data_IF_522864495865
#
_entry.id   IF_522864495865
#
_cell.length_a   1.000
_cell.length_b   1.000
_cell.length_c   1.000
_cell.angle_alpha   90.00
_cell.angle_beta   90.00
_cell.angle_gamma   90.00
#
_symmetry.space_group_name_H-M   'P 1'
#
loop_
_entity.id
_entity.type
_entity.pdbx_description
1 polymer ?
#
# COMPACT_ATOMS: atom_id res chain seq x y z
N UNK A 1 -14.26 -12.89 22.92
CA UNK A 1 -13.82 -14.34 22.10
C UNK A 1 -13.37 -13.48 20.66
N UNK A 2 -12.16 -12.81 20.63
CA UNK A 2 -11.84 -12.79 18.92
C UNK A 2 -10.91 -14.03 18.47
N UNK A 3 -11.55 -14.24 17.56
CA UNK A 3 -11.17 -15.20 16.67
C UNK A 3 -9.94 -14.74 16.21
N UNK A 4 -8.82 -15.37 16.22
CA UNK A 4 -7.78 -14.96 15.73
C UNK A 4 -7.82 -15.65 14.30
N UNK A 5 -8.11 -14.93 12.95
CA UNK A 5 -8.26 -15.48 12.12
C UNK A 5 -6.60 -15.55 11.71
N UNK A 6 -6.03 -16.42 11.05
CA UNK A 6 -4.60 -16.59 10.88
C UNK A 6 -4.16 -15.81 9.45
N UNK A 7 -4.07 -14.78 9.47
CA UNK A 7 -3.51 -13.94 8.58
C UNK A 7 -1.65 -13.67 8.62
N UNK A 8 -1.48 -15.15 7.73
CA UNK A 8 -0.38 -15.45 7.65
C UNK A 8 0.63 -14.04 6.70
N UNK A 9 -0.18 -13.60 5.88
CA UNK A 9 0.42 -12.61 5.47
C UNK A 9 -0.16 -11.67 5.11
N UNK A 10 0.35 -10.30 5.00
CA UNK A 10 -0.34 -8.67 3.99
C UNK A 10 -1.08 -9.23 3.16
N UNK A 11 -1.04 -10.57 2.07
CA UNK A 11 -1.71 -10.84 0.88
C UNK A 11 -3.68 -11.24 1.30
N UNK A 12 -3.20 -11.50 2.71
CA UNK A 12 -4.79 -12.14 2.96
C UNK A 12 -5.66 -11.18 3.17
N UNK A 13 -5.44 -9.79 3.28
CA UNK A 13 -6.23 -9.03 3.98
C UNK A 13 -7.21 -8.19 2.56
N UNK A 14 -8.22 -7.47 2.56
CA UNK A 14 -9.05 -7.01 1.73
C UNK A 14 -9.08 -5.67 2.46
N UNK A 15 -8.97 -4.52 1.72
CA UNK A 15 -8.65 -2.80 2.32
C UNK A 15 -9.92 -2.31 1.25
N UNK A 16 -9.88 -0.85 1.62
CA UNK A 16 -11.25 -0.21 1.02
C UNK A 16 -10.24 1.15 0.52
N UNK A 17 -10.20 1.09 -0.73
CA UNK A 17 -9.59 2.52 -1.77
C UNK A 17 -10.52 3.58 -1.39
N UNK A 18 -9.51 4.41 -1.56
CA UNK A 18 -9.97 6.10 -1.76
C UNK A 18 -11.42 6.24 -2.49
N UNK A 19 -11.73 5.27 -2.98
CA UNK A 19 -13.50 5.47 -3.03
C UNK A 19 -14.56 4.54 -2.38
N UNK A 20 -14.26 3.64 -1.78
CA UNK A 20 -14.66 2.82 -0.87
C UNK A 20 -15.12 1.56 -1.69
N UNK A 21 -14.10 1.18 -2.55
CA UNK A 21 -14.25 -0.25 -3.09
C UNK A 21 -13.71 -0.94 -2.47
N UNK A 22 -13.62 -2.79 -2.55
CA UNK A 22 -13.03 -3.71 -1.98
C UNK A 22 -11.75 -3.78 -2.82
N UNK A 23 -10.51 -3.97 -2.28
CA UNK A 23 -9.57 -4.28 -2.66
C UNK A 23 -9.03 -5.45 -2.22
N UNK A 24 -8.77 -6.76 -2.61
CA UNK A 24 -8.02 -7.84 -2.40
C UNK A 24 -6.52 -7.51 -2.54
N UNK A 25 -5.74 -7.38 -1.27
CA UNK A 25 -4.28 -7.51 -1.14
C UNK A 25 -3.55 -8.24 -1.91
N UNK A 26 -4.43 -9.79 -2.37
CA UNK A 26 -3.54 -10.75 -2.55
C UNK A 26 -3.10 -10.70 -4.36
N UNK A 27 -3.67 -9.62 -5.25
CA UNK A 27 -3.67 -9.26 -6.25
C UNK A 27 -2.44 -8.56 -6.60
N UNK A 28 -1.68 -7.99 -5.07
CA UNK A 28 -0.32 -7.53 -5.00
C UNK A 28 0.96 -9.01 -5.45
N UNK A 29 0.68 -9.77 -5.23
CA UNK A 29 1.44 -11.04 -5.12
C UNK A 29 2.56 -11.25 -6.25
N UNK A 30 3.90 -11.36 -5.72
CA UNK A 30 5.06 -11.55 -6.80
C UNK A 30 5.53 -9.63 -6.68
N UNK A 31 5.12 -8.94 -6.23
CA UNK A 31 5.29 -7.51 -6.24
C UNK A 31 5.72 -7.14 -5.17
N UNK A 32 6.85 -5.83 -4.97
CA UNK A 32 7.17 -5.74 -3.80
C UNK A 32 6.89 -4.58 -3.11
N UNK A 33 6.07 -4.38 -2.10
CA UNK A 33 5.12 -3.90 -1.78
C UNK A 33 5.75 -2.73 -0.46
N UNK A 34 5.79 -1.43 -0.57
CA UNK A 34 5.48 -0.19 0.08
C UNK A 34 4.45 -0.14 0.59
N UNK A 35 4.25 0.05 1.74
CA UNK A 35 3.20 0.54 2.63
C UNK A 35 2.94 1.18 3.56
N UNK A 36 2.48 2.73 3.49
CA UNK A 36 2.71 4.22 4.28
C UNK A 36 1.55 4.47 4.50
N UNK A 37 1.58 4.84 5.57
CA UNK A 37 0.59 5.48 6.21
C UNK A 37 0.42 6.86 6.10
N UNK A 38 -0.03 7.47 4.93
CA UNK A 38 0.41 9.30 4.72
C UNK A 38 -0.93 9.77 4.90
N UNK A 39 -0.85 11.34 5.29
CA UNK A 39 -1.51 12.43 5.90
C UNK A 39 -1.64 13.55 4.96
N UNK A 40 -2.89 14.02 4.87
CA UNK A 40 -3.02 14.66 3.77
C UNK A 40 -2.98 16.53 4.50
N UNK A 41 -2.76 16.54 5.48
CA UNK A 41 -2.44 17.65 6.37
C UNK A 41 -1.36 17.68 7.41
N UNK A 42 -0.22 17.41 6.77
CA UNK A 42 0.82 17.33 7.66
C UNK A 42 2.04 18.10 6.95
N UNK A 43 2.61 18.80 7.42
CA UNK A 43 3.61 19.60 7.11
C UNK A 43 4.92 19.23 6.01
N UNK A 44 4.81 17.81 6.16
CA UNK A 44 5.81 16.67 5.40
C UNK A 44 5.11 16.20 3.82
N UNK A 45 4.06 16.73 3.87
CA UNK A 45 2.78 16.01 2.79
C UNK A 45 3.73 16.08 1.72
N UNK A 46 4.01 16.91 1.37
CA UNK A 46 4.62 17.35 -0.52
C UNK A 46 5.84 16.99 -0.22
N UNK A 47 6.93 17.08 0.22
CA UNK A 47 8.05 15.84 -0.23
C UNK A 47 7.81 14.31 0.19
N UNK A 48 7.50 14.20 0.98
CA UNK A 48 6.69 12.51 1.26
C UNK A 48 6.30 11.90 -0.24
N UNK A 49 5.41 12.78 -0.38
CA UNK A 49 4.57 12.62 -1.96
C UNK A 49 5.62 12.51 -3.31
N UNK A 50 6.09 13.37 -2.65
CA UNK A 50 7.57 13.61 -4.36
C UNK A 50 8.49 12.78 -4.29
N UNK A 51 9.02 12.26 -3.04
CA UNK A 51 9.64 11.17 -3.32
C UNK A 51 9.41 9.62 -3.12
N UNK A 52 7.92 9.72 -2.43
CA UNK A 52 6.71 8.36 -2.88
C UNK A 52 7.25 8.07 -4.79
N UNK A 53 6.59 9.20 -5.21
CA UNK A 53 6.33 9.49 -6.98
C UNK A 53 7.55 8.78 -7.33
N UNK A 54 8.50 9.90 -7.14
CA UNK A 54 9.86 9.49 -7.75
C UNK A 54 10.46 8.11 -7.77
N UNK A 55 10.53 7.17 -6.72
CA UNK A 55 10.61 5.95 -6.25
C UNK A 55 9.65 4.94 -6.77
N UNK A 56 8.67 4.96 -7.00
CA UNK A 56 7.32 4.48 -8.10
C UNK A 56 7.87 4.20 -9.38
N UNK A 57 8.17 5.74 -10.10
CA UNK A 57 8.73 5.88 -11.06
C UNK A 57 9.67 5.05 -11.84
N UNK A 58 11.01 5.01 -10.74
CA UNK A 58 11.69 4.49 -10.85
C UNK A 58 11.94 3.04 -11.01
N UNK A 59 10.92 2.34 -10.39
CA UNK A 59 10.88 0.76 -9.72
C UNK A 59 9.62 0.35 -10.35
N UNK A 60 8.36 0.63 -10.79
CA UNK A 60 7.25 0.38 -11.07
C UNK A 60 7.45 -0.74 -12.30
N UNK A 61 8.13 -0.68 -13.39
CA UNK A 61 8.26 -1.62 -13.95
C UNK A 61 9.60 -2.73 -13.83
N UNK A 62 10.22 -3.03 -12.49
CA UNK A 62 10.49 -3.93 -11.76
C UNK A 62 9.33 -4.57 -10.23
N UNK A 63 8.90 -3.97 -9.95
CA UNK A 63 7.50 -5.26 -9.87
C UNK A 63 7.27 -4.22 -8.27
N UNK A 64 7.90 -2.82 -8.20
CA UNK A 64 7.32 -2.21 -6.65
C UNK A 64 6.17 -1.45 -6.77
N UNK A 65 5.29 -1.73 -5.76
CA UNK A 65 4.13 -1.14 -5.89
C UNK A 65 3.87 -0.06 -4.04
N UNK A 66 2.78 0.71 -4.54
CA UNK A 66 2.97 1.98 -3.30
C UNK A 66 2.19 2.05 -2.64
N UNK A 67 1.81 1.49 -1.66
CA UNK A 67 -0.10 1.64 -1.05
C UNK A 67 -0.08 2.53 0.12
#
# INVERSE_FOLDING_TARGET
>A
MASQSKTGSVYDFTVKDARGNDVDLSSYKGKVLLIVNVASQCGLTNSNYTELNQLYEKYKSQGLEIL
#
